data_IF_261929145877
#
_entry.id   IF_261929145877
#
_cell.length_a   1.000
_cell.length_b   1.000
_cell.length_c   1.000
_cell.angle_alpha   90.00
_cell.angle_beta   90.00
_cell.angle_gamma   90.00
#
_symmetry.space_group_name_H-M   'P 1'
#
loop_
_entity.id
_entity.type
_entity.pdbx_description
1 polymer ?
#
# COMPACT_ATOMS: atom_id res chain seq x y z
N UNK A 1 -25.78 9.70 20.29
CA UNK A 1 -25.84 8.89 19.40
C UNK A 1 -24.66 8.38 18.76
N UNK A 2 -24.13 7.11 19.07
CA UNK A 2 -23.19 6.76 18.60
C UNK A 2 -23.00 6.59 17.04
N UNK A 3 -22.66 6.67 16.31
CA UNK A 3 -22.72 6.25 14.62
C UNK A 3 -22.24 5.21 14.70
N UNK A 4 -23.03 3.81 14.39
CA UNK A 4 -23.27 2.59 13.78
C UNK A 4 -21.68 2.72 13.08
N UNK A 5 -20.59 2.48 13.64
CA UNK A 5 -19.31 2.11 13.24
C UNK A 5 -19.32 0.64 12.36
N UNK A 6 -19.55 1.46 11.14
CA UNK A 6 -19.88 0.25 9.89
C UNK A 6 -18.20 -0.15 9.85
N UNK A 7 -18.22 -1.28 9.21
CA UNK A 7 -16.39 -1.55 9.00
C UNK A 7 -16.19 -0.52 7.74
N UNK A 8 -14.95 -0.05 7.60
CA UNK A 8 -14.45 0.24 6.85
C UNK A 8 -14.51 0.19 5.74
N UNK A 9 -14.25 -0.90 4.99
CA UNK A 9 -14.94 -2.03 3.94
C UNK A 9 -16.28 -1.99 3.44
N UNK A 10 -17.13 -1.41 4.30
CA UNK A 10 -18.61 -1.60 4.55
C UNK A 10 -18.92 -0.11 4.28
N UNK A 11 -18.00 0.76 4.38
CA UNK A 11 -18.33 2.31 4.64
C UNK A 11 -17.65 2.16 2.85
N UNK A 12 -16.68 1.83 2.18
CA UNK A 12 -16.04 2.23 1.05
C UNK A 12 -17.46 1.27 0.03
N UNK A 13 -17.81 0.78 0.21
CA UNK A 13 -18.97 -0.40 -0.79
C UNK A 13 -20.10 0.39 -0.48
N UNK A 14 -20.65 1.46 0.17
CA UNK A 14 -22.35 1.70 0.07
C UNK A 14 -22.20 2.99 -0.69
N UNK A 15 -23.39 2.89 -1.56
CA UNK A 15 -23.27 3.57 -2.73
C UNK A 15 -22.75 3.32 -4.03
N UNK A 16 -21.93 2.22 -4.06
CA UNK A 16 -21.14 1.97 -5.41
C UNK A 16 -21.68 1.17 -5.91
N UNK A 17 -22.29 1.55 -7.57
CA UNK A 17 -22.69 0.26 -8.16
C UNK A 17 -21.93 -0.74 -8.66
N UNK A 18 -23.17 -1.35 -9.35
CA UNK A 18 -22.29 -3.34 -8.99
C UNK A 18 -21.35 -3.23 -10.20
N UNK A 19 -21.03 -2.20 -11.35
CA UNK A 19 -19.92 -1.21 -12.48
C UNK A 19 -18.84 -0.93 -11.43
N UNK A 20 -18.71 0.02 -10.69
CA UNK A 20 -18.10 0.53 -9.68
C UNK A 20 -17.23 -0.80 -9.00
N UNK A 21 -18.15 -1.59 -8.31
CA UNK A 21 -17.43 -2.67 -7.75
C UNK A 21 -16.74 -3.50 -8.65
N UNK A 22 -17.32 -3.98 -9.74
CA UNK A 22 -15.95 -4.35 -10.49
C UNK A 22 -14.83 -4.03 -10.59
N UNK A 23 -15.10 -2.70 -11.16
CA UNK A 23 -12.97 -1.98 -11.51
C UNK A 23 -12.74 -1.69 -10.27
N UNK A 24 -12.77 -2.68 -9.04
CA UNK A 24 -12.26 -2.32 -7.87
C UNK A 24 -11.89 -3.76 -7.94
N UNK A 25 -11.90 -4.71 -8.71
CA UNK A 25 -11.65 -6.32 -8.72
C UNK A 25 -10.07 -6.18 -9.14
N UNK A 26 -9.04 -6.81 -8.09
CA UNK A 26 -7.56 -6.45 -7.77
C UNK A 26 -7.13 -7.07 -9.63
N UNK A 27 -6.89 -6.47 -10.14
CA UNK A 27 -5.57 -6.50 -11.41
C UNK A 27 -3.99 -6.86 -10.63
N UNK A 28 -4.19 -8.15 -10.09
CA UNK A 28 -2.90 -8.58 -9.54
C UNK A 28 -1.59 -8.29 -10.82
N UNK A 29 -1.88 -8.37 -12.13
CA UNK A 29 -1.00 -8.47 -13.42
C UNK A 29 -0.71 -6.53 -13.35
N UNK A 30 -1.95 -5.65 -12.99
CA UNK A 30 -1.78 -4.34 -13.16
C UNK A 30 -0.92 -3.56 -12.49
N UNK A 31 -1.46 -4.14 -10.60
CA UNK A 31 -1.25 -3.78 -9.41
C UNK A 31 0.18 -4.07 -9.47
N UNK A 32 0.87 -5.35 -10.05
CA UNK A 32 2.65 -5.60 -10.00
C UNK A 32 2.88 -4.92 -11.01
N UNK A 33 2.71 -4.53 -12.08
CA UNK A 33 3.73 -3.55 -13.31
C UNK A 33 3.19 -1.89 -12.35
N UNK A 34 2.34 -1.51 -11.91
CA UNK A 34 2.32 0.01 -11.14
C UNK A 34 3.36 -0.17 -10.13
N UNK A 35 3.71 -1.03 -9.22
CA UNK A 35 4.48 -1.26 -8.34
C UNK A 35 5.75 -0.96 -8.63
N UNK A 36 6.18 -1.82 -9.91
CA UNK A 36 7.81 -2.12 -10.28
C UNK A 36 7.90 -0.11 -10.88
N UNK A 37 6.36 0.48 -11.73
CA UNK A 37 6.98 1.64 -12.40
C UNK A 37 7.17 2.74 -10.94
N UNK A 38 6.49 2.59 -9.65
CA UNK A 38 6.47 3.12 -8.77
C UNK A 38 7.80 3.38 -8.25
N UNK A 39 8.57 2.06 -8.00
CA UNK A 39 9.70 1.42 -7.63
C UNK A 39 10.84 2.32 -8.13
N UNK A 40 10.59 2.48 -9.66
CA UNK A 40 12.48 2.41 -10.26
C UNK A 40 12.24 4.08 -10.47
N UNK A 41 11.52 4.56 -9.41
CA UNK A 41 12.11 6.04 -8.97
C UNK A 41 13.07 6.32 -8.39
N UNK A 42 13.48 4.81 -7.43
CA UNK A 42 14.33 4.81 -6.64
C UNK A 42 15.66 4.24 -6.64
N UNK A 43 16.74 4.85 -6.23
CA UNK A 43 18.28 4.63 -6.37
C UNK A 43 18.40 2.84 -6.22
N UNK A 44 18.85 1.62 -6.88
CA UNK A 44 18.93 0.38 -6.21
C UNK A 44 20.50 0.21 -6.32
N UNK A 45 21.12 -0.19 -5.25
CA UNK A 45 22.10 -0.50 -5.05
C UNK A 45 22.35 -2.31 -4.70
N UNK A 46 22.60 -2.75 -5.94
CA UNK A 46 22.44 -4.47 -5.75
C UNK A 46 20.96 -4.40 -5.22
N UNK A 47 20.87 -5.54 -3.95
CA UNK A 47 19.70 -5.58 -3.47
C UNK A 47 19.46 -5.08 -2.58
N UNK A 48 19.75 -4.25 -2.17
CA UNK A 48 19.13 -2.73 -1.05
C UNK A 48 18.23 -1.50 -2.28
N UNK A 49 17.49 -1.23 -1.41
CA UNK A 49 16.78 -0.16 -1.89
C UNK A 49 16.60 1.42 -1.19
N UNK A 50 17.22 2.28 -1.90
CA UNK A 50 17.19 3.31 -0.81
C UNK A 50 15.53 4.30 -1.33
N UNK A 51 14.98 4.15 -0.04
CA UNK A 51 13.22 4.95 0.19
C UNK A 51 13.32 5.75 0.68
N UNK A 52 13.07 6.87 1.24
CA UNK A 52 12.34 7.76 2.05
C UNK A 52 11.12 7.17 2.24
N UNK A 53 10.98 6.70 3.84
CA UNK A 53 10.56 5.80 4.84
C UNK A 53 9.56 6.76 5.71
N UNK A 54 8.45 7.21 5.52
CA UNK A 54 7.39 7.95 7.36
C UNK A 54 7.29 6.87 8.16
N UNK A 55 6.97 7.72 9.18
CA UNK A 55 7.10 6.41 10.84
C UNK A 55 5.86 5.51 10.63
N UNK A 56 4.71 5.17 9.94
CA UNK A 56 3.96 4.36 9.66
C UNK A 56 4.60 3.42 8.82
N UNK A 57 5.73 3.63 8.01
CA UNK A 57 5.93 2.37 7.36
C UNK A 57 7.08 1.87 8.29
N UNK A 58 7.95 2.76 8.78
CA UNK A 58 8.90 2.40 9.93
C UNK A 58 8.49 1.12 10.41
N UNK A 59 7.07 1.89 11.78
CA UNK A 59 6.60 0.74 12.17
C UNK A 59 6.28 -0.30 11.73
N UNK A 60 5.63 -0.83 10.67
CA UNK A 60 5.33 -1.62 9.83
C UNK A 60 6.59 -2.58 9.49
N UNK A 61 7.71 -2.06 8.97
CA UNK A 61 8.98 -2.90 8.94
C UNK A 61 9.22 -3.30 10.11
N UNK A 62 9.42 -2.66 11.35
CA UNK A 62 9.44 -3.43 12.41
C UNK A 62 8.91 -4.46 12.55
N UNK A 63 7.72 -4.45 12.75
CA UNK A 63 6.21 -5.61 12.99
C UNK A 63 7.04 -6.64 12.29
N UNK A 64 7.37 -6.68 10.79
CA UNK A 64 7.36 -7.78 9.70
C UNK A 64 9.09 -7.82 9.93
N UNK A 65 9.88 -7.81 10.84
CA UNK A 65 11.52 -8.08 11.10
C UNK A 65 12.16 -7.30 10.00
N UNK A 66 11.86 -6.33 9.00
CA UNK A 66 12.56 -6.19 8.19
C UNK A 66 13.68 -5.51 8.49
N UNK A 67 15.15 -5.69 8.27
CA UNK A 67 16.22 -4.39 8.25
C UNK A 67 16.36 -3.73 7.72
N UNK A 68 16.55 -2.45 8.55
CA UNK A 68 16.40 -1.13 7.62
C UNK A 68 17.56 -0.56 7.93
N UNK A 69 18.74 0.05 7.19
CA UNK A 69 19.71 0.63 7.66
C UNK A 69 19.38 2.44 7.49
N UNK A 70 19.82 3.18 7.84
CA UNK A 70 19.37 4.66 7.76
C UNK A 70 20.74 4.90 7.28
N UNK A 71 21.18 5.62 6.00
CA UNK A 71 21.72 6.17 5.20
C UNK A 71 21.41 7.52 5.03
N UNK A 72 23.20 7.74 5.24
CA UNK A 72 23.27 9.40 5.26
C UNK A 72 23.43 10.22 4.80
#
# INVERSE_FOLDING_TARGET
MAKRKRSKTQQGYMGMTLSQGMRLEIDKKQDYLNSKKYLSNFPIEGEEMRVPLNRAMRRLAKRMKIEMKEVK
#
